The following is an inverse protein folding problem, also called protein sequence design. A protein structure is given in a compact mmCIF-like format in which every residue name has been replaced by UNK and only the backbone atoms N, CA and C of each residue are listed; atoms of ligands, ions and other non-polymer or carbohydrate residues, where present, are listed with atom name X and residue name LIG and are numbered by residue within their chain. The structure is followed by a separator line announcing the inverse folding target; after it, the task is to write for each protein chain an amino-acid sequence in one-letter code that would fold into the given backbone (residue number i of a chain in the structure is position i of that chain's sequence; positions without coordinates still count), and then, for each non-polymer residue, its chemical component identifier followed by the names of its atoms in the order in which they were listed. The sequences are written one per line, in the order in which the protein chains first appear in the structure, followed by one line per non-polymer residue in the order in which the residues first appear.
data_IF_894895096821
#
_entry.id   IF_894895096821
#
_cell.length_a   1.000
_cell.length_b   1.000
_cell.length_c   1.000
_cell.angle_alpha   90.00
_cell.angle_beta   90.00
_cell.angle_gamma   90.00
#
_symmetry.space_group_name_H-M   'P 1'
#
loop_
_entity.id
_entity.type
_entity.pdbx_description
1 polymer ?
#
# COMPACT_ATOMS: atom_id res chain seq x y z
N UNK A 1 -42.71 16.34 35.44
CA UNK A 1 -42.08 14.71 35.97
C UNK A 1 -41.60 14.09 34.97
N UNK A 2 -42.21 14.05 33.47
CA UNK A 2 -41.36 13.00 32.12
C UNK A 2 -39.81 14.15 32.09
N UNK A 3 -39.78 14.94 32.04
CA UNK A 3 -39.08 16.04 31.57
C UNK A 3 -37.70 15.37 32.66
N UNK A 4 -37.77 15.43 33.59
CA UNK A 4 -36.75 14.99 34.53
C UNK A 4 -35.88 13.93 34.01
N UNK A 5 -37.04 12.61 33.98
CA UNK A 5 -37.00 10.95 33.56
C UNK A 5 -36.41 10.82 31.89
N UNK A 6 -36.55 11.71 31.19
CA UNK A 6 -35.75 11.85 29.79
C UNK A 6 -34.67 12.36 30.38
N UNK A 7 -33.86 13.78 31.02
CA UNK A 7 -32.77 13.78 30.81
C UNK A 7 -32.22 12.87 32.13
N UNK A 8 -32.34 12.46 32.96
CA UNK A 8 -31.96 11.03 33.53
C UNK A 8 -31.57 10.13 32.63
N UNK A 9 -32.55 9.43 31.64
CA UNK A 9 -32.68 8.54 30.97
C UNK A 9 -31.75 9.02 29.50
N UNK A 10 -31.28 10.25 29.18
CA UNK A 10 -30.72 10.65 28.52
C UNK A 10 -28.96 10.09 28.55
N UNK A 11 -28.96 10.61 30.57
CA UNK A 11 -27.62 10.97 30.74
C UNK A 11 -26.96 9.24 31.01
N UNK A 12 -27.96 8.58 31.22
CA UNK A 12 -27.73 6.66 31.68
C UNK A 12 -27.14 6.45 30.34
N UNK A 13 -28.03 6.65 29.07
CA UNK A 13 -27.76 5.81 28.27
C UNK A 13 -26.42 6.70 27.03
N UNK A 14 -26.12 7.78 27.25
CA UNK A 14 -24.35 8.82 27.02
C UNK A 14 -23.57 7.95 27.92
N UNK A 15 -23.75 7.52 29.11
CA UNK A 15 -22.69 7.02 29.64
C UNK A 15 -22.79 5.35 29.37
N UNK A 16 -23.58 4.40 29.05
CA UNK A 16 -23.55 3.27 28.30
C UNK A 16 -22.53 3.49 26.95
N UNK A 17 -23.20 4.51 26.21
CA UNK A 17 -22.46 4.15 24.69
C UNK A 17 -20.69 4.71 25.25
N UNK A 18 -20.58 5.33 25.83
CA UNK A 18 -19.11 5.75 26.26
C UNK A 18 -18.44 4.58 26.68
N UNK A 19 -19.05 3.86 27.87
CA UNK A 19 -18.49 2.60 28.12
C UNK A 19 -18.10 1.44 26.65
N UNK A 20 -19.31 0.98 26.12
CA UNK A 20 -19.27 -0.04 24.76
C UNK A 20 -18.15 0.46 23.87
N UNK A 21 -18.39 2.09 23.90
CA UNK A 21 -17.52 2.20 22.63
C UNK A 21 -15.49 2.20 23.26
N UNK A 22 -15.63 2.72 24.69
CA UNK A 22 -14.40 2.26 25.27
C UNK A 22 -13.64 1.26 25.33
N UNK A 23 -14.82 -0.15 25.32
CA UNK A 23 -14.01 -1.58 25.21
C UNK A 23 -14.29 -2.17 24.26
N UNK A 24 -14.73 -1.82 23.50
CA UNK A 24 -14.84 -1.75 21.73
C UNK A 24 -13.96 -1.65 20.89
N UNK A 25 -12.92 -0.26 21.58
CA UNK A 25 -11.52 0.53 21.28
C UNK A 25 -10.58 -0.31 21.86
N UNK A 26 -10.84 -0.70 23.18
CA UNK A 26 -9.68 -1.61 23.69
C UNK A 26 -9.40 -2.89 23.00
N UNK A 27 -10.94 -3.69 23.12
CA UNK A 27 -10.70 -5.16 21.86
C UNK A 27 -9.95 -4.90 21.06
N UNK A 28 -10.36 -3.81 20.01
CA UNK A 28 -9.99 -3.56 18.83
C UNK A 28 -7.66 -3.27 19.28
N UNK A 29 -7.76 -2.77 20.31
CA UNK A 29 -6.61 -2.27 20.11
C UNK A 29 -5.59 -3.36 20.77
N UNK A 30 -6.39 -4.44 21.37
CA UNK A 30 -5.82 -5.50 22.59
C UNK A 30 -5.51 -7.21 20.97
N UNK A 31 -7.32 -7.05 20.57
CA UNK A 31 -6.88 -7.63 19.14
C UNK A 31 -5.79 -7.44 18.20
N UNK A 32 -5.29 -6.01 17.58
CA UNK A 32 -4.14 -6.02 17.20
C UNK A 32 -2.64 -5.92 17.75
N UNK A 33 -3.23 -5.53 19.25
CA UNK A 33 -1.63 -5.94 19.97
C UNK A 33 -1.37 -7.15 19.84
N UNK A 34 -2.01 -8.40 20.21
CA UNK A 34 -1.74 -9.76 20.58
C UNK A 34 -1.78 -10.70 19.14
N UNK A 35 -2.00 -9.90 17.83
CA UNK A 35 -1.85 -10.20 16.48
C UNK A 35 -0.73 -9.75 16.23
N UNK A 36 0.17 -8.69 16.62
CA UNK A 36 1.29 -8.01 16.36
C UNK A 36 2.28 -8.67 17.20
N UNK A 37 1.95 -9.79 18.67
CA UNK A 37 3.22 -10.05 19.51
C UNK A 37 3.36 -11.75 18.53
N UNK A 38 2.30 -12.27 17.66
CA UNK A 38 2.35 -13.70 17.59
C UNK A 38 3.07 -14.47 16.57
N UNK A 39 3.19 -13.99 15.43
CA UNK A 39 3.66 -14.03 13.98
C UNK A 39 4.77 -13.65 13.34
N UNK A 40 6.02 -13.69 12.80
CA UNK A 40 7.10 -13.21 13.04
C UNK A 40 6.69 -13.78 11.20
N UNK A 41 5.51 -13.61 10.34
CA UNK A 41 5.52 -14.06 9.01
C UNK A 41 4.91 -12.75 8.22
N UNK A 42 5.59 -12.29 6.96
CA UNK A 42 5.90 -11.67 6.25
C UNK A 42 4.45 -11.89 5.18
N UNK A 43 3.92 -12.99 5.18
CA UNK A 43 2.30 -13.16 4.71
C UNK A 43 1.63 -12.38 5.22
N UNK A 44 1.27 -12.18 6.51
CA UNK A 44 0.30 -11.57 7.49
C UNK A 44 0.64 -10.00 7.00
N UNK A 45 1.73 -9.52 7.23
CA UNK A 45 2.14 -8.26 6.65
C UNK A 45 1.53 -7.80 5.61
N UNK A 46 1.74 -8.79 4.34
CA UNK A 46 1.19 -8.38 2.88
C UNK A 46 -0.49 -8.38 3.03
N UNK A 47 -1.10 -9.39 4.12
CA UNK A 47 -2.41 -9.05 3.87
C UNK A 47 -2.63 -7.77 4.57
N UNK A 48 -2.32 -7.23 6.10
CA UNK A 48 -2.50 -6.11 6.15
C UNK A 48 -2.25 -4.90 5.27
N UNK A 49 -0.87 -4.76 4.14
CA UNK A 49 -1.03 -4.09 3.26
C UNK A 49 -1.83 -4.04 2.31
N UNK A 50 -2.56 -5.36 1.89
CA UNK A 50 -3.02 -5.51 0.58
C UNK A 50 -4.73 -4.82 1.24
N UNK A 51 -5.25 -5.26 2.65
CA UNK A 51 -6.13 -4.31 2.67
C UNK A 51 -5.99 -2.65 3.05
N UNK A 52 -5.31 -2.26 3.88
CA UNK A 52 -4.89 -0.69 3.66
C UNK A 52 -4.87 -0.34 2.38
N UNK A 53 -4.65 -0.94 0.68
CA UNK A 53 -4.46 -0.70 -0.35
C UNK A 53 -5.77 -0.27 -0.86
N UNK A 54 -6.31 -1.20 -0.57
CA UNK A 54 -7.87 -1.86 -1.15
C UNK A 54 -8.90 -0.33 -0.41
N UNK A 55 -8.60 0.07 0.49
CA UNK A 55 -8.77 0.71 1.24
C UNK A 55 -8.74 2.11 0.92
N UNK A 56 -7.78 2.17 0.07
CA UNK A 56 -6.76 3.70 0.15
C UNK A 56 -6.29 4.23 0.93
N UNK A 57 -5.66 3.37 2.38
CA UNK A 57 -4.66 4.10 3.57
C UNK A 57 -3.35 4.31 2.96
N UNK A 58 -3.29 5.12 1.98
CA UNK A 58 -2.14 4.91 2.20
C UNK A 58 -1.08 5.42 2.66
N UNK A 59 -0.97 6.46 3.58
CA UNK A 59 -0.54 6.60 4.82
C UNK A 59 -0.15 5.50 5.93
N UNK A 60 -1.34 5.10 6.34
CA UNK A 60 -1.36 3.68 7.07
C UNK A 60 -0.45 2.61 6.46
N UNK A 61 -0.81 2.43 5.16
CA UNK A 61 -0.08 1.14 4.69
C UNK A 61 1.88 2.19 4.64
N UNK A 62 2.39 3.14 3.86
CA UNK A 62 3.65 3.45 4.22
C UNK A 62 4.57 3.53 5.61
N UNK A 63 3.40 4.34 6.64
CA UNK A 63 4.56 3.77 8.04
C UNK A 63 4.20 2.76 8.80
N UNK A 64 3.44 1.43 8.42
CA UNK A 64 3.35 0.67 8.74
C UNK A 64 4.66 -0.40 8.02
N UNK A 65 4.95 -0.04 6.83
CA UNK A 65 6.10 -0.67 5.84
C UNK A 65 7.18 0.17 6.74
N UNK A 66 7.72 1.34 6.29
CA UNK A 66 8.87 1.81 6.85
C UNK A 66 9.33 1.62 8.83
N UNK A 67 7.55 1.27 9.81
CA UNK A 67 8.09 0.80 10.99
C UNK A 67 8.74 -0.35 10.62
N UNK A 68 8.39 -1.30 9.79
CA UNK A 68 9.06 -3.20 10.00
C UNK A 68 9.93 -2.28 9.28
N UNK A 69 10.52 -2.04 7.78
CA UNK A 69 11.82 -1.77 7.74
C UNK A 69 12.89 -1.41 8.76
N UNK A 70 12.50 -0.30 9.74
CA UNK A 70 13.15 0.01 10.76
C UNK A 70 13.55 -0.78 11.22
N UNK A 71 12.93 -1.80 12.07
CA UNK A 71 13.10 -3.57 12.74
C UNK A 71 13.95 -4.49 11.98
N UNK A 72 13.69 -4.63 10.83
CA UNK A 72 14.09 -5.11 10.19
C UNK A 72 14.63 -4.85 8.63
N UNK A 73 15.99 -5.06 8.54
CA UNK A 73 16.66 -4.80 7.33
C UNK A 73 16.22 -5.72 5.87
N UNK A 74 16.24 -6.70 6.07
CA UNK A 74 15.17 -7.67 4.88
C UNK A 74 13.79 -7.89 4.44
N UNK A 75 13.19 -7.02 4.04
CA UNK A 75 11.80 -7.31 3.46
C UNK A 75 12.10 -8.31 2.35
N UNK A 76 10.54 -8.44 2.15
CA UNK A 76 10.18 -9.16 1.01
C UNK A 76 10.09 -7.95 -0.14
N UNK A 77 10.59 -8.44 -1.36
CA UNK A 77 10.62 -7.63 -2.88
C UNK A 77 9.21 -7.00 -2.92
N UNK A 78 8.25 -7.71 -2.54
CA UNK A 78 6.55 -7.20 -2.66
C UNK A 78 6.11 -5.84 -1.42
N UNK A 79 6.90 -6.07 -0.30
CA UNK A 79 7.18 -5.03 0.40
C UNK A 79 7.58 -3.35 0.17
N UNK A 80 8.54 -3.62 -0.63
CA UNK A 80 8.81 -2.35 -1.44
C UNK A 80 8.21 -2.46 -2.53
N UNK A 81 7.45 -3.15 -3.60
CA UNK A 81 7.00 -2.86 -4.53
C UNK A 81 5.59 -1.88 -4.06
N UNK A 82 4.79 -2.42 -2.99
CA UNK A 82 3.60 -1.80 -2.37
C UNK A 82 3.98 -0.37 -1.72
N UNK A 83 4.71 -0.27 -1.23
CA UNK A 83 5.18 1.22 -0.94
C UNK A 83 5.72 2.19 -1.70
N UNK A 84 6.16 1.45 -2.51
CA UNK A 84 6.43 2.28 -3.94
C UNK A 84 5.06 2.41 -4.91
N UNK A 85 4.40 1.48 -4.66
CA UNK A 85 2.79 1.62 -5.14
C UNK A 85 2.24 2.77 -3.86
N UNK A 86 2.55 3.38 -3.23
CA UNK A 86 1.59 3.52 -1.88
C UNK A 86 2.15 5.28 -2.29
N UNK A 87 3.73 5.16 -2.46
CA UNK A 87 4.22 6.63 -2.85
C UNK A 87 3.39 7.75 -4.42
N UNK A 88 3.25 6.31 -5.04
CA UNK A 88 2.90 6.59 -6.46
C UNK A 88 1.34 7.35 -6.10
N UNK A 89 0.51 6.31 -5.63
CA UNK A 89 -0.42 6.69 -5.32
C UNK A 89 -0.93 8.18 -4.72
N UNK A 90 -0.04 8.68 -3.89
CA UNK A 90 -0.17 10.01 -3.51
C UNK A 90 0.95 11.12 -3.91
N UNK A 91 1.45 10.70 -5.16
CA UNK A 91 1.92 11.06 -6.57
C UNK A 91 3.77 11.92 -5.53
N UNK A 92 3.92 10.99 -4.72
CA UNK A 92 5.78 11.51 -4.92
C UNK A 92 6.50 10.50 -5.66
N UNK A 93 6.74 10.83 -6.54
CA UNK A 93 6.96 9.84 -7.65
C UNK A 93 8.56 10.04 -7.71
N UNK A 94 9.44 10.51 -6.71
CA UNK A 94 10.12 10.54 -6.34
C UNK A 94 10.77 9.13 -5.35
N UNK A 95 9.92 8.96 -4.28
CA UNK A 95 9.98 7.77 -3.18
C UNK A 95 9.63 6.93 -4.01
N UNK A 96 8.41 6.83 -5.01
CA UNK A 96 7.82 5.72 -5.21
C UNK A 96 9.38 4.92 -6.30
N UNK A 97 9.49 6.13 -7.17
CA UNK A 97 11.15 5.33 -8.19
C UNK A 97 12.23 4.70 -7.29
N UNK A 98 12.33 5.47 -6.15
CA UNK A 98 13.33 4.40 -5.12
C UNK A 98 12.87 3.23 -4.71
N UNK A 99 11.56 3.04 -4.68
CA UNK A 99 11.38 2.07 -3.50
C UNK A 99 10.90 0.75 -4.80
N UNK A 100 10.93 0.94 -5.73
CA UNK A 100 10.54 0.48 -6.80
C UNK A 100 11.89 0.34 -7.30
N UNK A 101 12.87 0.69 -7.36
CA UNK A 101 14.60 0.55 -7.48
C UNK A 101 15.02 -0.82 -6.54
N UNK A 102 14.56 -0.49 -5.55
CA UNK A 102 14.82 -1.18 -4.27
C UNK A 102 14.15 -2.73 -4.87
N UNK A 103 13.05 -2.66 -5.08
CA UNK A 103 12.12 -4.01 -5.42
C UNK A 103 12.92 -4.50 -6.51
N UNK A 104 13.13 -4.25 -7.62
CA UNK A 104 13.84 -4.49 -8.89
C UNK A 104 15.47 -4.84 -8.42
N UNK A 105 16.04 -4.30 -7.35
CA UNK A 105 17.09 -4.69 -7.04
C UNK A 105 17.43 -6.75 -6.33
N UNK A 106 16.12 -6.76 -5.55
CA UNK A 106 15.75 -7.81 -5.14
C UNK A 106 15.25 -8.98 -6.42
N UNK A 107 14.43 -8.38 -7.07
CA UNK A 107 13.65 -9.15 -7.76
C UNK A 107 13.54 -8.35 -9.29
N UNK A 108 14.89 -8.04 -9.94
CA UNK A 108 14.88 -7.62 -11.08
C UNK A 108 14.28 -8.30 -12.36
N UNK A 109 13.11 -9.10 -12.38
CA UNK A 109 12.41 -9.47 -13.62
C UNK A 109 10.78 -9.46 -13.23
N UNK A 110 10.81 -9.12 -11.56
CA UNK A 110 8.93 -8.70 -10.89
C UNK A 110 8.07 -8.26 -12.27
N UNK A 111 7.11 -8.72 -12.81
CA UNK A 111 6.34 -8.04 -13.60
C UNK A 111 5.30 -7.60 -13.14
N UNK A 112 5.11 -7.36 -12.11
CA UNK A 112 4.45 -6.08 -10.84
C UNK A 112 4.88 -4.90 -10.94
N UNK A 113 5.69 -5.02 -10.53
CA UNK A 113 7.02 -3.38 -10.22
C UNK A 113 7.40 -3.15 -11.53
N UNK A 114 8.19 -3.77 -12.63
CA UNK A 114 8.12 -3.57 -13.81
C UNK A 114 7.15 -2.75 -14.55
N UNK A 115 5.85 -3.14 -14.21
CA UNK A 115 4.63 -2.42 -14.87
C UNK A 115 4.02 -1.14 -14.30
N UNK A 116 4.01 -1.41 -13.04
CA UNK A 116 3.83 -0.04 -11.45
C UNK A 116 5.28 1.18 -11.92
N UNK A 117 6.39 0.71 -12.53
CA UNK A 117 7.18 1.84 -12.36
C UNK A 117 7.27 2.18 -13.81
N UNK A 118 6.90 1.60 -14.79
CA UNK A 118 6.47 1.78 -16.51
C UNK A 118 5.38 3.22 -16.35
N UNK A 119 4.07 2.41 -15.72
CA UNK A 119 2.95 3.33 -15.41
C UNK A 119 3.43 4.36 -14.80
N UNK A 120 4.78 4.69 -13.72
CA UNK A 120 4.91 5.71 -12.78
C UNK A 120 5.81 7.11 -13.83
N UNK A 121 6.28 6.12 -15.05
CA UNK A 121 7.15 7.25 -15.98
C UNK A 121 6.22 7.36 -17.05
N UNK A 122 5.55 7.04 -17.48
CA UNK A 122 4.48 7.50 -18.15
C UNK A 122 3.41 8.24 -17.53
N UNK A 123 3.41 8.43 -16.63
CA UNK A 123 2.47 9.46 -15.73
C UNK A 123 3.10 10.81 -15.58
N UNK A 124 4.92 11.03 -15.03
CA UNK A 124 5.35 12.09 -15.48
C UNK A 124 6.02 12.19 -16.42
N UNK A 125 5.41 11.66 -17.69
CA UNK A 125 5.78 12.22 -19.12
C UNK A 125 7.50 11.87 -19.21
N UNK A 126 7.88 10.94 -18.57
CA UNK A 126 9.61 10.33 -18.63
C UNK A 126 9.33 9.34 -19.91
N UNK A 127 8.54 9.50 -21.01
CA UNK A 127 8.70 8.39 -22.31
C UNK A 127 9.40 7.40 -22.64
N UNK A 128 10.52 8.34 -22.21
CA UNK A 128 12.10 7.01 -22.91
C UNK A 128 12.25 6.33 -21.65
N UNK A 129 12.36 6.77 -20.69
CA UNK A 129 12.48 6.01 -19.85
C UNK A 129 10.92 4.90 -19.52
N UNK A 130 9.94 5.10 -19.36
CA UNK A 130 8.93 4.27 -19.68
C UNK A 130 8.89 3.36 -20.85
N UNK A 131 9.78 3.59 -21.89
CA UNK A 131 9.72 2.71 -23.25
C UNK A 131 10.41 1.70 -22.88
N UNK A 132 11.71 1.70 -22.38
CA UNK A 132 13.04 1.13 -21.93
C UNK A 132 12.29 0.23 -20.66
N UNK A 133 11.41 0.25 -19.59
CA UNK A 133 11.29 -0.48 -18.62
C UNK A 133 9.72 -1.22 -19.89
N UNK A 134 8.91 -0.83 -20.64
CA UNK A 134 8.22 -1.31 -21.11
C UNK A 134 8.48 -2.05 -22.36
N UNK A 135 9.82 -2.43 -22.72
CA UNK A 135 10.59 -2.93 -23.36
C UNK A 135 11.22 -4.22 -23.05
N UNK A 136 11.86 -3.63 -21.78
CA UNK A 136 12.50 -4.85 -21.06
C UNK A 136 11.30 -5.72 -20.72
N UNK A 137 9.85 -5.68 -19.96
CA UNK A 137 8.68 -6.45 -20.32
C UNK A 137 8.27 -6.96 -21.59
N UNK A 138 8.41 -6.42 -22.57
CA UNK A 138 7.85 -7.24 -23.90
C UNK A 138 9.60 -8.34 -24.31
N UNK A 139 10.96 -8.35 -23.63
CA UNK A 139 11.54 -8.99 -23.74
C UNK A 139 11.58 -10.68 -22.57
N UNK A 140 10.93 -10.20 -21.27
CA UNK A 140 10.85 -11.07 -20.49
C UNK A 140 9.42 -12.25 -20.69
N UNK A 141 8.44 -11.08 -21.13
CA UNK A 141 6.98 -12.08 -22.04
C UNK A 141 6.26 -10.67 -23.14
N UNK A 142 7.27 -11.70 -24.16
CA UNK A 142 6.37 -11.23 -25.44
C UNK A 142 4.96 -11.17 -25.92
N UNK A 143 4.18 -11.72 -24.45
CA UNK A 143 2.94 -11.88 -24.83
C UNK A 143 2.05 -10.70 -24.13
N UNK A 144 2.91 -10.22 -23.22
CA UNK A 144 2.34 -9.38 -22.12
C UNK A 144 1.66 -8.32 -23.09
N UNK A 145 0.21 -7.91 -23.25
CA UNK A 145 -0.63 -7.29 -23.99
C UNK A 145 -0.70 -5.52 -23.96
N UNK A 146 -0.23 -5.51 -22.78
CA UNK A 146 -0.40 -4.46 -21.57
C UNK A 146 1.01 -3.55 -22.41
N UNK A 147 2.28 -4.28 -22.04
CA UNK A 147 3.44 -3.89 -22.01
C UNK A 147 3.53 -3.54 -24.16
N UNK A 148 2.58 -4.51 -25.06
CA UNK A 148 2.84 -4.15 -26.66
C UNK A 148 2.05 -3.00 -26.86
N UNK A 149 0.95 -2.42 -25.83
CA UNK A 149 -0.07 -1.30 -26.01
C UNK A 149 0.52 -0.30 -25.77
N UNK A 150 1.25 -0.67 -24.74
CA UNK A 150 2.49 0.91 -23.94
C UNK A 150 3.09 1.51 -25.31
N UNK A 151 4.03 0.04 -25.47
CA UNK A 151 5.19 0.15 -26.68
C UNK A 151 4.77 1.34 -27.85
N UNK A 152 3.65 0.80 -28.41
CA UNK A 152 2.96 1.48 -29.66
C UNK A 152 2.58 2.89 -29.31
N UNK A 153 1.81 3.02 -27.97
CA UNK A 153 1.67 4.66 -27.93
C UNK A 153 2.50 5.58 -27.60
N UNK A 154 3.70 4.92 -27.16
CA UNK A 154 4.80 5.77 -26.57
C UNK A 154 5.81 5.73 -28.00
N UNK A 155 6.16 5.29 -28.42
CA UNK A 155 6.57 5.25 -30.05
C UNK A 155 6.10 6.79 -30.89
N UNK A 156 4.73 7.59 -30.47
CA UNK A 156 4.38 8.94 -30.76
C UNK A 156 4.99 9.90 -30.63
N UNK A 157 5.85 9.29 -28.96
CA UNK A 157 6.55 10.88 -28.16
C UNK A 157 7.96 10.75 -27.95
N UNK A 158 8.58 9.59 -28.67
CA UNK A 158 9.78 9.34 -28.53
C UNK A 158 10.03 10.13 -30.31
#
# INVERSE_FOLDING_TARGET
MIKIYLVSLILILSAACFTTTVEIYKSFKNYTFLYLETKHNYEELLEVLQIHIKQKNWLACITKIEQKIKKEKNLPTECYNIIGYCYYSIEIYNLANYYYQQALQKNPNSMVTLLNLGEMYTVIKKYKEAYNIYNKINMIDSNNKIAQKKLKTLTKYL
#
